data_IF_235123342458
#
_entry.id   IF_235123342458
#
_cell.length_a   1.000
_cell.length_b   1.000
_cell.length_c   1.000
_cell.angle_alpha   90.00
_cell.angle_beta   90.00
_cell.angle_gamma   90.00
#
_symmetry.space_group_name_H-M   'P 1'
#
loop_
_entity.id
_entity.type
_entity.pdbx_description
1 polymer ?
#
# COMPACT_ATOMS: atom_id res chain seq x y z
N UNK A 1 5.67 -34.14 21.58
CA UNK A 1 4.20 -33.12 20.83
C UNK A 1 5.07 -31.88 19.86
N UNK A 2 4.84 -32.80 18.79
CA UNK A 2 5.17 -31.76 17.49
C UNK A 2 4.57 -30.47 17.46
N UNK A 3 4.84 -29.81 17.22
CA UNK A 3 4.27 -28.13 17.67
C UNK A 3 3.17 -28.05 16.57
N UNK A 4 2.16 -27.95 17.08
CA UNK A 4 0.98 -27.44 15.90
C UNK A 4 1.06 -26.60 15.06
N UNK A 5 2.25 -25.35 15.54
CA UNK A 5 2.07 -24.16 14.85
C UNK A 5 3.21 -24.60 13.28
N UNK A 6 4.15 -25.05 13.55
CA UNK A 6 5.49 -25.34 12.33
C UNK A 6 4.33 -26.84 11.62
N UNK A 7 3.67 -27.44 11.58
CA UNK A 7 2.75 -28.10 11.05
C UNK A 7 1.80 -27.16 9.98
N UNK A 8 1.04 -26.47 10.26
CA UNK A 8 0.17 -25.51 9.84
C UNK A 8 1.09 -24.62 8.89
N UNK A 9 2.54 -23.93 9.23
CA UNK A 9 3.50 -23.16 8.51
C UNK A 9 3.62 -24.33 7.50
N UNK A 10 3.86 -25.48 7.69
CA UNK A 10 4.82 -26.11 6.32
C UNK A 10 3.43 -26.53 5.26
N UNK A 11 2.24 -26.87 5.92
CA UNK A 11 1.14 -27.02 4.80
C UNK A 11 1.07 -26.00 4.13
N UNK A 12 1.20 -24.22 4.53
CA UNK A 12 0.74 -23.42 3.79
C UNK A 12 2.30 -23.03 2.67
N UNK A 13 3.13 -23.30 3.53
CA UNK A 13 4.38 -23.03 2.54
C UNK A 13 4.35 -24.23 1.04
N UNK A 14 4.19 -25.32 1.34
CA UNK A 14 3.83 -26.55 0.40
C UNK A 14 2.93 -25.98 -0.14
N UNK A 15 1.82 -25.83 -0.51
CA UNK A 15 0.35 -25.05 -1.15
C UNK A 15 0.76 -24.15 -2.19
N UNK A 16 1.54 -22.70 -0.99
CA UNK A 16 1.98 -22.07 -2.36
C UNK A 16 3.31 -22.66 -3.15
N UNK A 17 4.06 -23.71 -2.65
CA UNK A 17 5.24 -24.08 -3.68
C UNK A 17 4.47 -25.08 -4.76
N UNK A 18 2.95 -25.47 -4.81
CA UNK A 18 3.01 -26.46 -5.67
C UNK A 18 1.77 -25.07 -6.52
N UNK A 19 1.18 -24.59 -5.82
CA UNK A 19 0.33 -23.56 -6.62
C UNK A 19 1.02 -22.50 -7.63
N UNK A 20 2.61 -22.18 -7.19
CA UNK A 20 3.36 -21.68 -8.30
C UNK A 20 4.33 -22.66 -9.39
N UNK A 21 4.26 -23.81 -8.75
CA UNK A 21 4.78 -24.67 -9.85
C UNK A 21 3.71 -25.79 -10.84
N UNK A 22 2.70 -25.52 -10.53
CA UNK A 22 1.49 -26.11 -11.65
C UNK A 22 0.14 -25.65 -11.98
N UNK A 23 0.37 -24.36 -11.86
CA UNK A 23 -1.06 -23.15 -11.60
C UNK A 23 0.01 -22.63 -12.43
N UNK A 24 -0.28 -22.10 -14.12
CA UNK A 24 -0.65 -20.87 -14.72
C UNK A 24 -0.91 -19.93 -13.52
N UNK A 25 -0.47 -18.49 -13.13
CA UNK A 25 -1.20 -17.45 -12.23
C UNK A 25 -2.00 -16.71 -12.28
N UNK A 26 -3.21 -16.49 -12.71
CA UNK A 26 -4.81 -16.14 -13.06
C UNK A 26 -3.96 -14.17 -13.04
N UNK A 27 -3.49 -14.16 -14.41
CA UNK A 27 -3.53 -12.71 -14.72
C UNK A 27 -1.84 -12.41 -15.20
N UNK A 28 -1.05 -13.76 -14.98
CA UNK A 28 0.41 -13.20 -15.00
C UNK A 28 1.19 -11.83 -13.92
N UNK A 29 1.98 -12.13 -13.49
CA UNK A 29 2.44 -10.72 -13.59
C UNK A 29 3.22 -10.09 -14.44
N UNK A 30 2.57 -8.78 -14.55
CA UNK A 30 2.75 -7.54 -14.84
C UNK A 30 4.19 -7.41 -15.75
N UNK A 31 4.67 -7.47 -16.94
CA UNK A 31 5.73 -7.09 -17.74
C UNK A 31 6.70 -6.32 -17.00
N UNK A 32 6.03 -5.45 -16.68
CA UNK A 32 6.45 -3.86 -16.56
C UNK A 32 5.98 -3.73 -14.84
N UNK A 33 6.81 -3.31 -14.06
CA UNK A 33 6.61 -2.28 -12.66
C UNK A 33 5.78 -0.87 -12.90
N UNK A 34 5.73 -0.41 -11.78
CA UNK A 34 4.63 0.94 -12.28
C UNK A 34 5.43 2.05 -12.35
N UNK A 35 6.68 1.84 -11.91
CA UNK A 35 8.14 3.31 -12.42
C UNK A 35 8.33 2.94 -13.62
N UNK A 36 8.27 1.67 -13.86
CA UNK A 36 8.87 1.39 -15.59
C UNK A 36 7.64 2.26 -16.63
N UNK A 37 6.66 1.95 -16.32
CA UNK A 37 5.33 2.55 -17.19
C UNK A 37 5.26 3.90 -16.72
N UNK A 38 5.63 4.50 -15.60
CA UNK A 38 5.84 5.78 -15.83
C UNK A 38 6.79 6.72 -16.18
N UNK A 39 8.00 6.01 -16.40
CA UNK A 39 9.23 6.01 -16.83
C UNK A 39 10.40 6.86 -15.66
N UNK A 40 10.16 6.92 -14.44
CA UNK A 40 10.05 6.83 -12.98
C UNK A 40 11.17 6.16 -12.34
N UNK A 41 12.02 5.46 -13.07
CA UNK A 41 13.20 4.21 -12.27
C UNK A 41 14.64 4.86 -11.94
N UNK A 42 15.00 5.63 -12.49
CA UNK A 42 16.24 6.28 -11.90
C UNK A 42 16.05 6.97 -10.09
N UNK A 43 16.80 5.85 -9.36
CA UNK A 43 17.20 5.96 -8.61
C UNK A 43 17.54 7.38 -7.46
N UNK A 44 18.22 7.65 -8.57
CA UNK A 44 18.78 8.99 -7.81
C UNK A 44 18.08 10.51 -8.29
N UNK A 45 16.74 10.37 -8.57
CA UNK A 45 15.89 11.04 -8.79
C UNK A 45 15.16 10.86 -7.18
N UNK A 46 14.71 11.99 -6.71
CA UNK A 46 12.83 11.60 -6.02
C UNK A 46 11.50 11.73 -7.26
N UNK A 47 11.13 11.31 -7.32
CA UNK A 47 9.92 11.43 -8.32
C UNK A 47 8.89 12.51 -7.39
N UNK A 48 8.33 13.56 -8.53
CA UNK A 48 7.40 14.44 -7.70
C UNK A 48 6.20 14.02 -8.86
N UNK A 49 5.42 13.80 -8.95
CA UNK A 49 4.35 13.43 -9.86
C UNK A 49 2.73 14.84 -9.24
N UNK A 50 2.76 15.69 -10.41
CA UNK A 50 1.70 16.52 -10.18
C UNK A 50 1.34 17.08 -11.74
N UNK A 51 -0.22 17.84 -11.70
CA UNK A 51 -0.63 18.11 -12.43
C UNK A 51 -0.55 19.41 -12.75
N UNK A 52 -0.11 19.95 -13.87
CA UNK A 52 0.58 21.44 -14.15
C UNK A 52 0.01 21.88 -14.38
N UNK A 53 -1.53 21.78 -14.80
CA UNK A 53 -2.91 22.51 -15.01
C UNK A 53 -3.26 22.92 -13.75
N UNK A 54 -3.55 22.11 -12.88
CA UNK A 54 -4.09 21.98 -11.42
C UNK A 54 -3.35 22.12 -10.44
N UNK A 55 -2.36 22.40 -10.16
CA UNK A 55 -1.11 22.64 -9.11
C UNK A 55 -0.39 23.98 -8.93
N UNK A 56 -0.29 24.31 -7.93
CA UNK A 56 0.67 25.47 -7.82
C UNK A 56 1.40 25.75 -6.66
N UNK A 57 2.64 26.24 -6.24
CA UNK A 57 3.39 25.68 -5.09
C UNK A 57 2.73 25.62 -3.82
N UNK A 58 1.46 26.32 -3.48
CA UNK A 58 0.98 25.86 -2.17
C UNK A 58 -0.09 24.73 -2.31
N UNK A 59 0.16 23.67 -3.59
CA UNK A 59 -0.95 22.72 -3.27
C UNK A 59 -0.27 22.02 -2.21
N UNK A 60 -0.96 21.32 -1.73
CA UNK A 60 -0.65 20.23 -0.75
C UNK A 60 0.03 19.17 -1.32
N UNK A 61 0.93 19.03 -0.53
CA UNK A 61 1.98 17.79 -1.52
C UNK A 61 1.77 16.04 -0.21
N UNK A 62 1.58 15.47 -0.77
CA UNK A 62 1.41 13.89 0.07
C UNK A 62 2.90 13.02 -0.43
N UNK A 63 3.13 12.49 0.72
CA UNK A 63 4.60 11.10 0.22
C UNK A 63 3.71 9.91 -0.05
N UNK A 64 3.44 9.71 -0.97
CA UNK A 64 2.82 8.49 -1.28
C UNK A 64 4.28 7.13 -1.57
N UNK A 65 3.60 5.95 -0.55
CA UNK A 65 4.72 4.61 -0.38
C UNK A 65 3.41 3.61 -0.90
N UNK A 66 4.50 3.23 -2.45
CA UNK A 66 3.19 2.07 -3.23
C UNK A 66 3.66 0.41 -2.64
N UNK A 67 4.85 0.68 -1.73
CA UNK A 67 5.25 -0.91 -1.25
C UNK A 67 5.78 -1.75 -2.93
N UNK A 68 6.31 -2.90 -2.34
CA UNK A 68 6.78 -4.06 -3.25
C UNK A 68 5.61 -4.34 -4.05
N UNK A 69 3.99 -4.39 -3.54
CA UNK A 69 3.40 -4.90 -4.03
C UNK A 69 2.58 -4.34 -5.21
N UNK A 70 2.19 -3.20 -4.91
CA UNK A 70 1.82 -1.98 -5.88
C UNK A 70 2.58 -1.55 -6.96
N UNK A 71 3.99 -1.51 -6.51
CA UNK A 71 5.00 -0.80 -7.27
C UNK A 71 5.35 -2.64 -8.43
N UNK A 72 5.25 -3.80 -8.21
CA UNK A 72 6.29 -4.81 -8.66
C UNK A 72 5.45 -6.26 -9.09
N UNK A 73 4.03 -6.16 -8.06
CA UNK A 73 3.01 -7.79 -8.15
C UNK A 73 1.57 -7.15 -8.88
N UNK A 74 1.07 -5.92 -8.32
CA UNK A 74 0.47 -5.56 -9.19
C UNK A 74 0.21 -4.09 -9.22
N UNK A 75 1.17 -3.61 -10.12
CA UNK A 75 1.16 -2.66 -11.11
C UNK A 75 -0.11 -1.86 -11.27
N UNK A 76 -0.93 -2.43 -11.87
CA UNK A 76 -1.70 -1.63 -12.26
C UNK A 76 -2.36 -0.76 -10.59
N UNK A 77 -2.10 -1.60 -9.34
CA UNK A 77 -2.56 -0.68 -8.28
C UNK A 77 -2.16 0.56 -7.87
N UNK A 78 -0.64 0.53 -8.76
CA UNK A 78 -0.13 1.35 -8.18
C UNK A 78 -0.01 2.33 -8.88
N UNK A 79 -0.54 2.43 -10.73
CA UNK A 79 -0.53 3.40 -11.22
C UNK A 79 -2.13 4.03 -10.93
N UNK A 80 -3.24 3.05 -10.81
CA UNK A 80 -4.19 3.64 -10.88
C UNK A 80 -4.32 4.62 -9.19
N UNK A 81 -3.55 4.56 -7.72
CA UNK A 81 -3.25 5.60 -6.96
C UNK A 81 -2.55 6.38 -7.38
N UNK A 82 -1.44 6.62 -8.60
CA UNK A 82 -1.12 8.31 -9.28
C UNK A 82 -2.36 8.69 -9.84
N UNK A 83 -3.03 7.79 -10.72
CA UNK A 83 -3.89 8.24 -11.70
C UNK A 83 -4.75 9.37 -10.74
N UNK A 84 -5.59 8.32 -9.29
CA UNK A 84 -6.66 9.01 -8.63
C UNK A 84 -5.91 10.48 -7.69
N UNK A 85 -4.68 10.15 -7.64
CA UNK A 85 -3.99 11.30 -6.78
C UNK A 85 -3.42 12.36 -7.68
N UNK A 86 -2.59 12.06 -8.64
CA UNK A 86 -3.01 13.51 -9.89
C UNK A 86 -4.75 13.76 -10.28
N UNK A 87 -5.76 13.49 -9.99
CA UNK A 87 -7.39 13.72 -10.44
C UNK A 87 -7.48 14.22 -8.88
N UNK A 88 -7.14 14.10 -7.79
CA UNK A 88 -7.29 14.83 -6.42
C UNK A 88 -6.69 16.20 -6.43
N UNK A 89 -5.61 16.41 -7.89
CA UNK A 89 -4.76 17.69 -7.60
C UNK A 89 -4.09 18.02 -6.87
N UNK A 90 -3.11 16.80 -5.86
CA UNK A 90 -2.05 17.28 -5.21
C UNK A 90 -0.73 16.49 -5.64
N UNK A 91 0.05 16.96 -5.09
CA UNK A 91 1.55 16.94 -5.88
C UNK A 91 1.80 15.54 -5.05
N UNK A 92 1.99 14.54 -5.66
CA UNK A 92 2.54 13.38 -5.36
C UNK A 92 3.98 12.85 -4.79
N UNK A 93 4.47 12.83 -3.58
CA UNK A 93 6.32 12.35 -3.80
C UNK A 93 6.51 10.76 -3.50
N UNK A 94 6.62 10.04 -4.73
CA UNK A 94 7.31 9.09 -4.51
C UNK A 94 9.20 9.06 -3.67
N UNK A 95 9.11 7.43 -3.09
CA UNK A 95 10.48 7.55 -3.29
C UNK A 95 11.37 7.08 -4.30
N UNK A 96 12.75 7.34 -4.12
CA UNK A 96 13.44 6.98 -5.05
C UNK A 96 13.76 5.50 -5.23
N UNK A 97 13.63 5.15 -6.20
CA UNK A 97 14.03 3.26 -6.62
C UNK A 97 12.69 3.10 -5.60
N UNK A 98 13.47 1.36 -5.98
CA UNK A 98 11.97 0.17 -5.42
C UNK A 98 12.25 0.16 -3.91
N UNK A 99 11.27 0.43 -3.23
CA UNK A 99 11.51 -0.24 -1.92
C UNK A 99 10.45 -0.81 -1.25
N UNK A 100 10.55 -1.91 -0.40
CA UNK A 100 9.92 -2.60 0.59
C UNK A 100 9.32 -2.20 1.93
N UNK A 101 8.24 -2.33 2.52
CA UNK A 101 8.79 -1.68 3.61
C UNK A 101 8.64 -2.52 4.98
N UNK A 102 9.61 -4.18 4.53
CA UNK A 102 10.45 -4.66 5.56
C UNK A 102 9.29 -5.82 6.40
N UNK A 103 8.23 -5.82 5.93
CA UNK A 103 7.08 -6.88 6.46
C UNK A 103 7.08 -8.49 5.87
N UNK A 104 7.45 -8.16 4.83
CA UNK A 104 7.99 -9.89 4.55
C UNK A 104 9.06 -10.19 5.32
N UNK A 105 9.99 -9.61 5.45
CA UNK A 105 11.30 -10.08 5.79
C UNK A 105 10.87 -10.68 7.44
N UNK A 106 10.26 -9.45 8.35
CA UNK A 106 9.92 -10.04 9.48
C UNK A 106 8.75 -11.14 9.42
N UNK A 107 7.99 -11.24 8.84
CA UNK A 107 6.79 -12.72 8.74
C UNK A 107 7.31 -13.99 8.38
N UNK A 108 8.54 -13.48 7.77
CA UNK A 108 9.56 -14.79 7.44
C UNK A 108 10.42 -15.14 8.45
N UNK A 109 10.70 -14.29 9.56
CA UNK A 109 11.53 -14.92 10.77
C UNK A 109 12.80 -14.15 10.71
N UNK A 110 12.86 -13.52 9.34
CA UNK A 110 14.51 -12.49 9.34
C UNK A 110 14.23 -10.84 9.35
N UNK A 111 14.20 -11.46 10.96
CA UNK A 111 14.44 -9.78 11.95
C UNK A 111 15.00 -8.94 11.69
N UNK A 112 16.71 -9.39 11.65
CA UNK A 112 17.34 -8.59 11.16
C UNK A 112 17.51 -7.77 10.17
N UNK A 113 17.36 -8.51 9.21
CA UNK A 113 16.91 -7.91 7.78
C UNK A 113 15.90 -7.31 7.43
N UNK A 114 14.59 -7.23 7.86
CA UNK A 114 13.64 -6.33 8.09
C UNK A 114 13.84 -5.17 9.04
N UNK A 115 14.78 -4.93 10.44
CA UNK A 115 15.09 -4.03 11.12
C UNK A 115 16.21 -3.08 10.04
N UNK A 116 17.20 -3.60 9.28
CA UNK A 116 18.03 -3.17 8.49
C UNK A 116 17.14 -2.11 7.38
N UNK A 117 16.26 -3.17 6.67
CA UNK A 117 15.78 -2.06 5.82
C UNK A 117 14.90 -0.98 6.44
N UNK A 118 14.45 -1.22 7.21
CA UNK A 118 13.13 -0.11 8.16
C UNK A 118 13.98 0.90 8.42
N UNK A 119 15.76 0.70 8.79
CA UNK A 119 17.06 1.92 9.17
C UNK A 119 16.85 2.35 7.95
N UNK A 120 17.41 1.94 6.61
CA UNK A 120 18.03 2.47 5.33
C UNK A 120 16.52 2.88 4.73
N UNK A 121 15.31 2.70 5.08
CA UNK A 121 14.62 3.34 4.55
C UNK A 121 13.89 4.47 5.35
N UNK A 122 14.27 4.51 6.61
CA UNK A 122 14.24 5.71 7.52
C UNK A 122 14.67 7.04 6.81
N UNK A 123 16.53 6.48 6.77
CA UNK A 123 17.58 7.25 6.38
C UNK A 123 17.21 8.02 4.75
N UNK A 124 16.72 7.21 4.47
CA UNK A 124 16.21 7.71 2.91
C UNK A 124 15.18 8.53 2.85
N UNK A 125 14.16 8.54 3.90
CA UNK A 125 12.88 9.07 3.52
C UNK A 125 13.79 10.68 4.59
N UNK A 126 14.21 10.32 5.29
CA UNK A 126 14.79 12.12 5.85
C UNK A 126 15.49 12.72 5.09
N UNK A 127 16.34 11.93 4.14
CA UNK A 127 17.12 12.32 2.83
C UNK A 127 15.66 13.19 1.82
N UNK A 128 15.11 12.49 1.56
CA UNK A 128 13.51 12.98 0.46
C UNK A 128 13.37 14.38 1.44
N UNK A 129 13.18 14.56 2.78
CA UNK A 129 12.55 15.51 3.26
C UNK A 129 13.41 16.73 3.25
N UNK A 130 14.56 16.27 3.52
CA UNK A 130 15.66 17.49 3.45
C UNK A 130 15.73 18.38 1.88
N UNK A 131 15.43 17.21 1.14
CA UNK A 131 15.83 17.72 -0.67
C UNK A 131 14.77 18.24 -0.38
N UNK A 132 13.42 17.87 -0.40
CA UNK A 132 12.23 18.75 -0.05
C UNK A 132 11.81 19.74 0.81
N UNK A 133 12.46 20.43 1.43
CA UNK A 133 12.30 21.04 2.98
C UNK A 133 11.14 22.25 2.12
N UNK A 134 11.06 22.44 0.87
CA UNK A 134 10.20 23.81 0.37
C UNK A 134 8.45 23.19 0.30
N UNK A 135 8.37 21.72 0.38
CA UNK A 135 7.09 21.25 0.58
C UNK A 135 6.79 20.78 1.67
N UNK A 136 5.52 21.08 2.21
CA UNK A 136 5.16 21.03 3.69
C UNK A 136 4.24 19.69 3.53
N UNK A 137 5.03 18.75 3.68
CA UNK A 137 4.53 17.21 3.38
C UNK A 137 3.80 16.60 4.99
N UNK A 138 2.72 16.46 4.88
CA UNK A 138 1.82 16.11 6.02
C UNK A 138 0.80 14.94 6.18
N UNK A 139 0.69 14.42 4.97
CA UNK A 139 0.02 13.09 4.72
C UNK A 139 0.70 12.19 3.92
N UNK A 140 1.13 10.93 4.83
CA UNK A 140 1.88 9.54 4.17
C UNK A 140 0.50 8.58 3.67
N UNK A 141 0.76 8.59 2.21
CA UNK A 141 -0.68 7.69 1.46
C UNK A 141 0.00 6.50 1.05
N UNK A 142 -0.58 5.74 1.67
CA UNK A 142 -0.22 3.77 1.20
C UNK A 142 -1.38 3.40 0.79
N UNK A 143 -1.41 2.49 -0.23
CA UNK A 143 -2.68 1.23 -1.10
C UNK A 143 -2.14 0.09 -0.57
N UNK A 144 -1.76 -0.10 0.77
CA UNK A 144 -1.82 -1.41 1.20
C UNK A 144 -1.50 -1.57 2.55
N UNK A 145 -2.49 -2.46 3.05
CA UNK A 145 -2.47 -2.52 4.62
C UNK A 145 -1.54 -3.24 5.38
N UNK A 146 -0.21 -4.19 4.74
CA UNK A 146 0.54 -4.80 5.36
C UNK A 146 1.52 -3.48 5.65
N UNK A 147 1.97 -2.87 4.74
CA UNK A 147 2.59 -1.50 4.42
C UNK A 147 1.65 -0.57 5.41
N UNK A 148 0.81 -0.52 5.38
CA UNK A 148 0.41 0.43 6.52
C UNK A 148 0.54 0.12 7.96
N UNK A 149 0.54 -0.91 8.45
CA UNK A 149 0.67 -1.68 9.54
C UNK A 149 2.43 -1.35 10.07
N UNK A 150 3.00 -1.57 8.88
CA UNK A 150 4.58 -2.02 9.12
C UNK A 150 5.08 -0.34 9.46
N UNK A 151 4.59 0.63 8.53
CA UNK A 151 4.96 2.07 8.32
C UNK A 151 4.62 2.59 9.61
N UNK A 152 3.69 1.85 10.40
CA UNK A 152 3.31 2.89 11.99
C UNK A 152 4.49 2.82 12.45
N UNK A 153 5.79 2.09 12.73
CA UNK A 153 6.83 2.19 13.26
C UNK A 153 8.42 2.74 12.80
N UNK A 154 7.54 3.17 11.69
CA UNK A 154 8.74 4.50 10.76
C UNK A 154 9.00 5.38 11.75
N UNK A 155 7.71 6.05 12.43
CA UNK A 155 7.91 7.05 12.93
C UNK A 155 8.05 8.29 12.38
N UNK A 156 7.17 8.68 11.02
CA UNK A 156 6.81 9.31 9.72
C UNK A 156 6.98 11.10 10.69
N UNK A 157 6.04 11.22 11.47
CA UNK A 157 6.77 12.88 12.23
C UNK A 157 7.58 13.15 12.55
N UNK A 158 8.49 12.40 13.16
CA UNK A 158 10.06 12.71 12.84
C UNK A 158 10.98 12.75 11.55
N UNK A 159 10.28 12.03 10.65
CA UNK A 159 10.61 12.76 8.94
C UNK A 159 10.45 13.66 8.63
N UNK A 160 8.57 13.74 8.68
CA UNK A 160 7.59 15.07 8.12
C UNK A 160 7.03 14.92 8.85
N UNK A 161 7.66 16.21 9.70
CA UNK A 161 6.67 17.24 11.45
C UNK A 161 5.35 17.02 11.11
N UNK A 162 4.26 16.60 11.90
CA UNK A 162 3.14 16.69 11.99
C UNK A 162 2.26 15.71 10.57
N UNK A 163 2.84 14.74 10.51
CA UNK A 163 2.46 13.67 9.05
C UNK A 163 1.14 12.67 9.69
N UNK A 164 0.63 12.66 9.30
CA UNK A 164 -0.30 11.12 9.44
C UNK A 164 0.28 9.92 8.45
N UNK A 165 -0.29 8.72 8.52
CA UNK A 165 -0.41 7.79 7.85
C UNK A 165 -1.78 7.58 7.23
N UNK A 166 -2.37 7.36 5.84
CA UNK A 166 -3.54 7.66 5.65
C UNK A 166 -3.63 6.36 4.76
N UNK A 167 -4.90 5.76 4.20
CA UNK A 167 -5.12 4.83 3.32
C UNK A 167 -5.63 5.26 2.18
N UNK A 168 -5.50 5.10 0.82
CA UNK A 168 -5.65 5.84 -0.31
C UNK A 168 -7.05 5.94 -0.14
N UNK A 169 -8.00 5.29 0.06
CA UNK A 169 -9.41 5.22 -0.29
C UNK A 169 -9.74 6.19 0.89
N UNK A 170 -9.58 6.32 1.98
CA UNK A 170 -10.04 7.19 3.02
C UNK A 170 -9.56 8.66 2.72
N UNK A 171 -8.16 8.72 1.96
CA UNK A 171 -7.52 10.11 1.16
C UNK A 171 -8.70 10.78 0.16
N UNK A 172 -9.20 9.38 -0.42
CA UNK A 172 -9.89 9.88 -1.59
C UNK A 172 -11.38 10.66 -1.02
N UNK A 173 -11.55 9.79 -0.08
CA UNK A 173 -13.24 10.89 0.32
C UNK A 173 -12.67 11.82 1.29
N UNK A 174 -11.81 12.39 1.68
CA UNK A 174 -11.38 13.32 1.93
C UNK A 174 -11.26 14.52 1.01
N UNK A 175 -11.28 14.29 0.38
CA UNK A 175 -10.86 15.16 -0.93
C UNK A 175 -11.87 15.52 -1.79
N UNK A 176 -13.29 14.84 -1.01
CA UNK A 176 -14.55 14.48 -2.21
C UNK A 176 -15.11 13.79 -3.08
N UNK A 177 -13.49 12.83 -3.21
CA UNK A 177 -13.66 11.96 -4.61
C UNK A 177 -14.54 10.92 -4.58
N UNK A 178 -15.73 10.66 -5.45
CA UNK A 178 -16.58 9.52 -5.05
C UNK A 178 -16.36 9.05 -6.24
N UNK A 179 -16.87 7.56 -6.78
CA UNK A 179 -16.82 6.92 -8.15
C UNK A 179 -18.42 7.15 -8.36
N UNK A 180 -18.78 7.70 -9.34
CA UNK A 180 -20.23 6.76 -9.94
C UNK A 180 -20.77 5.94 -10.13
N UNK A 181 -21.78 5.77 -9.66
CA UNK A 181 -22.37 4.65 -9.21
C UNK A 181 -22.66 3.59 -11.01
N UNK A 182 -21.91 2.75 -10.58
CA UNK A 182 -22.00 1.98 -11.58
C UNK A 182 -23.11 0.98 -11.83
N UNK A 183 -22.97 0.61 -13.10
CA UNK A 183 -24.32 -0.47 -13.67
C UNK A 183 -23.50 -2.05 -12.85
N UNK A 184 -23.29 -2.06 -11.69
CA UNK A 184 -22.91 -3.63 -11.18
C UNK A 184 -23.17 -3.40 -9.49
N UNK A 185 -22.78 -4.65 -8.97
CA UNK A 185 -22.57 -4.95 -7.50
C UNK A 185 -21.31 -4.92 -7.15
N UNK A 186 -20.58 -4.00 -6.14
CA UNK A 186 -19.21 -4.52 -5.66
C UNK A 186 -18.87 -5.77 -4.39
N UNK A 187 -17.68 -6.34 -4.60
CA UNK A 187 -17.37 -7.22 -3.96
C UNK A 187 -16.60 -6.48 -2.39
N UNK A 188 -16.49 -6.20 -1.39
CA UNK A 188 -15.47 -5.69 -0.24
C UNK A 188 -14.73 -6.83 -0.15
N UNK A 189 -13.69 -7.07 0.11
CA UNK A 189 -12.61 -8.17 0.62
C UNK A 189 -11.78 -7.44 1.58
N UNK A 190 -12.46 -7.97 2.83
CA UNK A 190 -12.02 -7.36 4.19
C UNK A 190 -10.47 -7.48 4.22
N UNK A 191 -9.20 -7.20 3.95
CA UNK A 191 -7.98 -7.75 4.80
C UNK A 191 -8.13 -8.09 5.73
N UNK A 192 -7.00 -9.29 6.71
CA UNK A 192 -6.68 -9.12 7.47
C UNK A 192 -5.63 -7.99 8.18
N UNK A 193 -5.04 -7.31 7.34
CA UNK A 193 -4.24 -5.52 7.73
C UNK A 193 -5.27 -5.11 6.80
N UNK A 194 -6.33 -4.68 7.63
CA UNK A 194 -6.93 -3.42 6.68
C UNK A 194 -6.73 -1.85 7.29
N UNK A 195 -5.98 -1.36 6.04
CA UNK A 195 -5.50 0.18 5.98
C UNK A 195 -6.50 1.13 6.21
N UNK A 196 -7.69 0.81 6.44
CA UNK A 196 -8.74 2.07 6.33
C UNK A 196 -9.18 2.00 8.02
N UNK A 197 -8.21 2.64 8.85
CA UNK A 197 -8.27 2.97 10.07
C UNK A 197 -9.22 4.17 10.82
N UNK A 198 -9.20 5.27 9.88
CA UNK A 198 -9.94 6.40 10.12
C UNK A 198 -11.78 6.04 10.44
N UNK A 199 -12.09 5.20 10.43
CA UNK A 199 -13.57 4.79 9.95
C UNK A 199 -13.87 3.50 10.34
N UNK A 200 -15.31 3.10 9.72
CA UNK A 200 -15.65 2.01 9.31
C UNK A 200 -15.74 1.34 7.91
N UNK A 201 -14.50 0.20 7.34
CA UNK A 201 -13.99 0.17 6.66
C UNK A 201 -15.42 0.16 5.55
N UNK A 202 -16.33 -0.75 5.87
CA UNK A 202 -17.39 -0.67 4.89
C UNK A 202 -18.32 0.51 4.36
N UNK A 203 -17.96 1.17 5.21
CA UNK A 203 -19.02 2.70 5.40
C UNK A 203 -18.23 3.59 4.38
N UNK A 204 -16.47 3.41 4.28
CA UNK A 204 -15.81 4.19 3.44
C UNK A 204 -16.04 3.70 2.06
N UNK A 205 -16.18 2.22 1.47
CA UNK A 205 -16.17 1.76 0.68
C UNK A 205 -17.54 2.31 -0.24
N UNK A 206 -18.49 1.99 0.69
CA UNK A 206 -19.82 2.56 0.43
C UNK A 206 -20.15 3.87 0.09
N UNK A 207 -19.12 5.02 0.37
CA UNK A 207 -18.92 6.28 0.31
C UNK A 207 -18.66 6.42 -0.90
N UNK A 208 -17.54 5.66 -1.17
CA UNK A 208 -16.59 5.68 -2.54
C UNK A 208 -17.26 5.01 -4.05
N UNK A 209 -17.90 4.37 -3.78
CA UNK A 209 -18.46 3.72 -4.78
C UNK A 209 -20.08 3.43 -4.92
N UNK A 210 -20.86 3.54 -3.79
CA UNK A 210 -22.29 3.70 -3.35
C UNK A 210 -22.78 2.42 -3.35
N UNK A 211 -23.95 2.15 -2.25
CA UNK A 211 -24.83 1.21 -1.55
C UNK A 211 -24.90 -0.27 -1.74
N UNK A 212 -24.67 -0.58 -3.54
CA UNK A 212 -24.16 -1.86 -4.06
C UNK A 212 -23.13 -2.72 -3.74
N UNK A 213 -22.51 -2.77 -1.84
CA UNK A 213 -21.86 -3.37 -1.64
C UNK A 213 -21.90 -4.31 -1.03
N UNK A 214 -21.55 -5.71 -1.18
CA UNK A 214 -21.44 -6.88 -0.17
C UNK A 214 -20.46 -6.85 0.16
N UNK A 215 -20.34 -7.15 1.30
CA UNK A 215 -18.85 -8.07 2.59
C UNK A 215 -18.79 -9.13 1.82
N UNK A 216 -17.51 -9.70 1.30
CA UNK A 216 -16.99 -11.08 1.89
C UNK A 216 -15.42 -10.83 3.20
N UNK A 217 -16.33 -11.72 4.23
CA UNK A 217 -15.72 -12.05 5.03
C UNK A 217 -14.27 -12.98 4.75
N UNK A 218 -13.06 -12.70 4.45
CA UNK A 218 -11.90 -13.74 4.35
C UNK A 218 -11.58 -14.47 5.72
N UNK A 219 -11.91 -13.68 6.93
CA UNK A 219 -12.33 -14.79 8.27
C UNK A 219 -12.36 -16.12 8.25
N UNK A 220 -13.83 -16.35 7.22
CA UNK A 220 -13.57 -17.63 7.13
C UNK A 220 -12.57 -18.38 6.49
N UNK A 221 -11.69 -18.55 5.89
CA UNK A 221 -10.05 -18.73 5.53
C UNK A 221 -9.19 -19.50 6.42
N UNK A 222 -9.31 -17.85 7.33
CA UNK A 222 -8.10 -17.61 8.20
C UNK A 222 -8.50 -18.47 9.53
N UNK A 223 -9.67 -18.51 10.11
CA UNK A 223 -10.08 -19.36 11.22
C UNK A 223 -10.11 -20.48 10.66
N UNK A 224 -10.20 -21.67 9.79
CA UNK A 224 -10.22 -22.81 9.91
C UNK A 224 -9.17 -23.58 10.39
N UNK A 225 -8.11 -22.63 10.60
CA UNK A 225 -6.97 -23.45 10.87
C UNK A 225 -7.24 -23.39 12.76
N UNK A 226 -7.98 -22.46 13.30
CA UNK A 226 -8.07 -22.14 14.52
C UNK A 226 -9.48 -23.50 15.42
N UNK A 227 -10.41 -23.12 14.53
CA UNK A 227 -11.64 -24.37 14.87
C UNK A 227 -11.48 -25.82 14.96
N UNK A 228 -10.14 -26.00 14.50
CA UNK A 228 -9.39 -27.89 15.22
C UNK A 228 -9.28 -28.05 16.34
N UNK A 229 -9.52 -26.83 17.53
CA UNK A 229 -8.75 -27.32 18.82
C UNK A 229 -9.68 -28.25 19.32
#
# INVERSE_FOLDING_TARGET
TLDRSSAASDVYKRQQVIHFINKKMPGGLPKKTARALLDIENPDYVPIIRNPQATTAETEAVFYFPGCGSERLFSQVGLATQAMLWHAGVQTVLPPGYLCCGYPQRGSGQFDKAEKMITDNRVLFHRVANTLNYLDIKTVVVSCGTCYDQLQGYEFDKIFPGSRIIDIHEFLLEKGITLPAGQGGFLYHEPCHNPMKQGDAMKTVKALVGDQVLKSCLLYTSDAADERS
#
